data_IF_055872597403
#
_entry.id   IF_055872597403
#
_cell.length_a   1.000
_cell.length_b   1.000
_cell.length_c   1.000
_cell.angle_alpha   90.00
_cell.angle_beta   90.00
_cell.angle_gamma   90.00
#
_symmetry.space_group_name_H-M   'P 1'
#
loop_
_entity.id
_entity.type
_entity.pdbx_description
1 polymer ?
#
# COMPACT_ATOMS: atom_id res chain seq x y z
N UNK A 1 -21.08 9.47 -3.06
CA UNK A 1 -21.71 8.25 -2.36
C UNK A 1 -22.87 7.55 -3.49
N UNK A 2 -23.01 6.62 -4.01
CA UNK A 2 -24.60 5.98 -4.59
C UNK A 2 -25.29 5.15 -3.43
N UNK A 3 -24.78 4.14 -2.63
CA UNK A 3 -25.39 3.60 -1.62
C UNK A 3 -25.06 3.24 -0.22
N UNK A 4 -23.83 3.37 -0.60
CA UNK A 4 -23.30 2.49 0.84
C UNK A 4 -23.45 3.76 2.19
N UNK A 5 -23.60 3.02 3.36
CA UNK A 5 -23.58 3.55 4.83
C UNK A 5 -22.84 4.00 5.41
N UNK A 6 -22.84 4.88 6.46
CA UNK A 6 -21.87 5.19 7.15
C UNK A 6 -20.57 5.87 6.65
N UNK A 7 -20.41 6.36 5.36
CA UNK A 7 -19.83 7.11 5.02
C UNK A 7 -19.79 8.53 5.33
N UNK A 8 -18.16 9.57 5.27
CA UNK A 8 -17.89 11.01 5.42
C UNK A 8 -17.69 11.25 4.10
N UNK A 9 -17.88 12.39 3.16
CA UNK A 9 -17.43 13.00 2.19
C UNK A 9 -17.35 13.88 2.48
N UNK A 10 -15.93 15.21 2.80
CA UNK A 10 -15.87 16.30 2.04
C UNK A 10 -15.11 16.57 1.52
N UNK A 11 -15.03 17.48 -0.06
CA UNK A 11 -14.85 18.04 -1.00
C UNK A 11 -15.23 17.59 -2.36
N UNK A 12 -15.10 18.03 -3.61
CA UNK A 12 -15.52 17.68 -4.49
C UNK A 12 -15.37 16.51 -5.14
N UNK A 13 -16.57 15.71 -5.48
CA UNK A 13 -15.78 14.36 -6.14
C UNK A 13 -15.32 13.58 -5.19
N UNK A 14 -15.21 13.49 -3.67
CA UNK A 14 -15.01 12.53 -2.65
C UNK A 14 -16.19 11.63 -2.64
N UNK A 15 -15.75 10.25 -2.83
CA UNK A 15 -16.50 9.08 -2.66
C UNK A 15 -17.54 8.82 -3.80
N UNK A 16 -18.07 9.85 -5.14
CA UNK A 16 -18.56 10.12 -5.99
C UNK A 16 -19.60 8.48 -6.22
N UNK A 17 -18.55 8.00 -6.38
CA UNK A 17 -19.32 6.54 -7.31
C UNK A 17 -18.90 5.57 -6.20
N UNK A 18 -18.50 5.40 -4.77
CA UNK A 18 -18.66 4.76 -3.76
C UNK A 18 -20.39 4.18 -3.42
N UNK A 19 -20.34 2.63 -3.17
CA UNK A 19 -21.52 2.23 -3.19
C UNK A 19 -21.27 0.92 -2.00
N UNK A 20 -20.02 1.15 -1.11
CA UNK A 20 -19.52 0.40 0.07
C UNK A 20 -19.44 1.41 1.28
N UNK A 21 -19.32 1.20 2.06
CA UNK A 21 -20.01 0.87 3.46
C UNK A 21 -18.73 1.69 4.15
N UNK A 22 -19.01 2.75 5.57
CA UNK A 22 -17.74 2.77 6.37
C UNK A 22 -16.53 3.36 6.11
N UNK A 23 -16.47 4.28 4.83
CA UNK A 23 -15.64 5.33 4.30
C UNK A 23 -15.23 6.84 4.33
N UNK A 24 -14.18 6.83 4.72
CA UNK A 24 -14.02 8.83 5.08
C UNK A 24 -13.23 9.01 4.04
N UNK A 25 -14.14 9.70 3.19
CA UNK A 25 -12.99 10.76 2.21
C UNK A 25 -12.69 11.92 2.25
N UNK A 26 -11.59 12.91 2.89
CA UNK A 26 -11.84 14.57 2.83
C UNK A 26 -10.60 14.72 1.80
N UNK A 27 -10.86 15.70 0.97
CA UNK A 27 -10.01 15.94 -0.17
C UNK A 27 -11.01 15.72 -1.86
N UNK A 28 -10.46 16.59 -2.49
CA UNK A 28 -10.94 16.42 -3.88
C UNK A 28 -10.24 15.61 -4.02
N UNK A 29 -11.69 14.82 -5.25
CA UNK A 29 -11.39 13.53 -5.59
C UNK A 29 -11.09 12.65 -5.09
N UNK A 30 -10.63 13.10 -3.37
CA UNK A 30 -10.51 11.60 -2.08
C UNK A 30 -11.71 10.74 -2.60
N UNK A 31 -11.26 9.19 -2.36
CA UNK A 31 -12.15 7.84 -2.85
C UNK A 31 -12.77 7.93 -3.84
N UNK A 32 -12.47 8.74 -4.88
CA UNK A 32 -13.07 8.34 -5.85
C UNK A 32 -13.33 7.32 -6.91
N UNK A 33 -12.13 6.17 -6.96
CA UNK A 33 -11.94 5.46 -6.74
C UNK A 33 -12.61 4.35 -6.37
N UNK A 34 -12.42 4.47 -4.78
CA UNK A 34 -13.55 3.34 -4.06
C UNK A 34 -15.04 3.18 -4.60
N UNK A 35 -15.17 1.95 -5.11
CA UNK A 35 -16.27 1.89 -5.80
C UNK A 35 -16.75 0.09 -4.56
N UNK A 36 -16.08 -0.80 -4.23
CA UNK A 36 -16.68 -1.55 -3.84
C UNK A 36 -15.64 -1.97 -2.12
N UNK A 37 -14.51 -1.33 -2.29
CA UNK A 37 -13.72 -1.02 -0.90
C UNK A 37 -14.53 -0.53 0.20
N UNK A 38 -14.57 -1.31 1.35
CA UNK A 38 -15.00 -0.95 2.50
C UNK A 38 -14.13 -0.56 3.68
N UNK A 39 -14.34 0.17 5.07
CA UNK A 39 -13.53 0.74 6.03
C UNK A 39 -12.46 0.96 6.29
N UNK A 40 -12.67 2.07 4.98
CA UNK A 40 -11.37 2.89 4.58
C UNK A 40 -10.90 4.50 4.41
N UNK A 41 -10.12 5.20 4.75
CA UNK A 41 -10.08 6.36 4.80
C UNK A 41 -8.96 6.73 3.78
N UNK A 42 -9.53 7.72 3.21
CA UNK A 42 -8.82 8.47 2.01
C UNK A 42 -8.60 9.95 2.74
N UNK A 43 -7.23 10.51 2.95
CA UNK A 43 -7.00 11.93 3.20
C UNK A 43 -6.01 12.61 2.40
N UNK A 44 -6.66 13.95 1.86
CA UNK A 44 -6.04 14.57 0.71
C UNK A 44 -6.52 14.48 -0.65
N UNK A 45 -5.93 15.33 -1.25
CA UNK A 45 -5.45 15.07 -2.99
C UNK A 45 -5.60 14.26 -3.74
N UNK A 46 -6.73 13.63 -4.23
CA UNK A 46 -6.87 11.99 -5.20
C UNK A 46 -5.98 11.11 -4.17
N UNK A 47 -6.39 11.11 -2.47
CA UNK A 47 -5.76 9.45 -2.22
C UNK A 47 -6.88 8.87 -2.43
N UNK A 48 -6.35 7.65 -2.62
CA UNK A 48 -6.91 6.18 -3.20
C UNK A 48 -6.69 4.77 -2.66
N UNK A 49 -7.76 4.42 -1.81
CA UNK A 49 -7.04 2.83 -1.61
C UNK A 49 -7.00 2.20 -2.34
N UNK A 50 -6.62 0.81 -2.10
CA UNK A 50 -6.52 0.02 -3.32
C UNK A 50 -6.56 -1.63 -2.87
N UNK A 51 -7.49 -1.42 -1.34
CA UNK A 51 -8.24 -2.33 -0.95
C UNK A 51 -8.73 -1.93 0.23
N UNK A 52 -9.56 -2.93 0.51
CA UNK A 52 -10.61 -2.52 1.74
C UNK A 52 -9.51 -2.47 3.54
N UNK A 53 -9.89 -1.96 4.37
CA UNK A 53 -9.31 -1.63 5.34
C UNK A 53 -7.68 -0.85 5.77
N UNK A 54 -7.85 -0.27 4.31
CA UNK A 54 -6.55 1.11 4.23
C UNK A 54 -6.67 2.27 4.96
N UNK A 55 -6.07 3.04 4.81
CA UNK A 55 -5.86 4.43 5.32
C UNK A 55 -4.83 5.26 4.58
N UNK A 56 -5.14 5.58 3.43
CA UNK A 56 -4.04 6.27 2.72
C UNK A 56 -4.12 8.06 2.80
N UNK A 57 -2.89 8.36 3.03
CA UNK A 57 -2.61 9.58 3.16
C UNK A 57 -1.93 10.34 2.02
N UNK A 58 -2.65 11.43 1.22
CA UNK A 58 -2.06 12.50 0.05
C UNK A 58 -2.08 11.06 -0.75
N UNK A 59 -1.65 11.27 -2.09
CA UNK A 59 -1.39 11.01 -3.26
C UNK A 59 0.05 10.17 -3.31
N UNK A 60 0.60 9.51 -4.53
CA UNK A 60 2.15 9.60 -4.79
C UNK A 60 2.84 10.24 -4.55
N UNK A 61 2.74 11.22 -5.16
CA UNK A 61 3.60 12.61 -4.70
C UNK A 61 3.38 12.77 -3.03
N UNK A 62 2.81 12.85 -2.26
CA UNK A 62 2.77 13.34 -0.55
C UNK A 62 4.11 13.02 -0.36
N UNK A 63 4.19 13.59 0.55
CA UNK A 63 5.23 13.06 1.84
C UNK A 63 4.56 13.30 2.91
N UNK A 64 4.54 12.64 4.09
CA UNK A 64 4.36 12.33 5.25
C UNK A 64 4.83 12.78 6.53
N UNK A 65 5.07 14.30 6.94
CA UNK A 65 5.97 14.41 8.16
C UNK A 65 5.09 14.00 9.57
N UNK A 66 5.50 13.70 10.36
CA UNK A 66 5.53 13.50 11.70
C UNK A 66 6.10 13.85 13.03
N UNK A 67 5.59 14.92 14.08
CA UNK A 67 6.93 15.29 14.74
C UNK A 67 7.42 14.10 15.59
N UNK A 68 6.31 13.48 15.67
CA UNK A 68 6.21 12.27 17.19
C UNK A 68 6.71 11.09 15.99
N UNK A 69 7.33 10.02 16.86
CA UNK A 69 7.08 8.36 16.48
C UNK A 69 6.02 7.91 15.92
N UNK A 70 5.63 7.12 14.83
CA UNK A 70 4.56 6.26 14.64
C UNK A 70 4.89 5.08 15.57
N UNK A 71 3.92 4.72 16.42
CA UNK A 71 4.12 3.76 17.34
C UNK A 71 3.09 2.72 17.08
N UNK A 72 4.24 1.12 16.85
CA UNK A 72 2.77 0.32 16.99
C UNK A 72 2.67 -0.24 18.62
N UNK A 73 1.42 -0.73 18.49
CA UNK A 73 1.29 -1.48 19.92
C UNK A 73 1.86 -2.57 20.17
N UNK A 74 2.29 -2.93 21.12
CA UNK A 74 3.05 -4.03 21.51
C UNK A 74 3.11 -4.75 22.72
N UNK A 75 2.06 -4.54 23.29
CA UNK A 75 1.73 -5.45 24.39
C UNK A 75 1.70 -6.91 24.50
N UNK A 76 2.11 -7.74 25.28
CA UNK A 76 2.24 -9.28 25.40
C UNK A 76 0.46 -9.61 25.74
N UNK A 77 -0.51 -8.84 25.84
CA UNK A 77 -1.66 -9.27 25.99
C UNK A 77 -2.47 -9.35 24.80
N UNK A 78 -1.83 -8.15 24.08
CA UNK A 78 -2.79 -8.31 22.74
C UNK A 78 -1.96 -9.60 21.59
N UNK A 79 -0.88 -10.62 21.95
CA UNK A 79 -0.16 -11.50 21.57
C UNK A 79 -0.97 -12.72 21.81
N UNK A 80 -0.60 -13.89 21.16
CA UNK A 80 -0.51 -15.25 21.28
C UNK A 80 0.65 -16.07 20.64
N UNK A 81 0.74 -17.32 20.63
CA UNK A 81 1.49 -18.08 20.29
C UNK A 81 3.24 -17.24 19.71
N UNK A 82 3.88 -16.84 20.91
CA UNK A 82 4.67 -16.08 21.52
C UNK A 82 6.09 -16.79 20.87
N UNK A 83 6.39 -16.51 19.81
CA UNK A 83 7.79 -17.94 19.76
C UNK A 83 8.83 -17.43 19.20
N UNK A 84 10.32 -17.77 18.90
CA UNK A 84 11.82 -17.51 18.76
C UNK A 84 11.33 -17.05 17.26
N UNK A 85 11.56 -15.84 16.55
CA UNK A 85 11.63 -15.52 15.23
C UNK A 85 12.66 -16.88 14.04
N UNK A 86 12.22 -17.65 13.40
CA UNK A 86 13.02 -18.32 12.17
C UNK A 86 13.36 -17.62 11.12
N UNK A 87 12.74 -16.46 11.34
CA UNK A 87 13.67 -15.19 9.82
C UNK A 87 14.69 -14.73 10.56
N UNK A 88 15.43 -15.23 10.51
CA UNK A 88 17.50 -14.84 10.73
C UNK A 88 18.30 -14.92 9.56
N UNK A 89 19.76 -14.76 9.99
CA UNK A 89 20.35 -14.47 8.83
C UNK A 89 19.88 -15.00 7.20
N UNK A 90 19.56 -16.26 7.19
CA UNK A 90 19.24 -17.03 5.99
C UNK A 90 18.45 -16.12 4.99
N UNK A 91 17.30 -15.62 5.69
CA UNK A 91 16.35 -14.89 5.61
C UNK A 91 16.93 -12.98 5.35
N UNK A 92 17.41 -12.70 5.78
CA UNK A 92 17.66 -11.55 5.75
C UNK A 92 18.75 -11.27 4.06
N UNK A 93 19.46 -11.96 4.28
CA UNK A 93 21.01 -12.39 3.06
C UNK A 93 20.26 -13.12 1.56
N UNK A 94 18.96 -13.42 1.95
CA UNK A 94 17.94 -13.84 1.00
C UNK A 94 17.54 -12.55 0.04
N UNK A 95 17.76 -11.33 0.56
CA UNK A 95 16.28 -10.25 0.08
C UNK A 95 17.50 -9.75 -0.08
N UNK A 96 17.27 -8.86 -1.56
CA UNK A 96 18.10 -8.17 -2.78
C UNK A 96 17.93 -6.74 -2.04
N UNK A 97 18.35 -6.12 -1.64
CA UNK A 97 18.50 -4.41 -1.19
C UNK A 97 18.79 -3.51 -2.61
N UNK A 98 17.72 -2.97 -2.88
CA UNK A 98 18.27 -2.06 -4.02
C UNK A 98 17.76 -0.53 -4.05
N UNK A 99 18.83 0.38 -5.12
CA UNK A 99 18.40 1.45 -5.51
C UNK A 99 17.15 1.89 -6.79
N UNK A 100 16.38 2.65 -6.73
CA UNK A 100 15.08 2.75 -7.60
C UNK A 100 14.52 4.32 -7.71
N UNK A 101 13.96 4.49 -8.84
CA UNK A 101 13.28 5.62 -8.51
C UNK A 101 11.97 5.38 -8.71
N UNK A 102 11.00 6.28 -8.20
CA UNK A 102 9.33 5.96 -8.25
C UNK A 102 9.32 6.82 -10.32
N UNK A 103 8.62 5.65 -10.69
CA UNK A 103 7.37 5.86 -11.57
C UNK A 103 6.25 5.15 -11.53
N UNK A 104 5.18 5.99 -10.63
CA UNK A 104 3.92 5.29 -9.71
C UNK A 104 2.93 5.24 -11.26
N UNK A 105 2.38 3.75 -10.90
CA UNK A 105 0.78 3.16 -11.68
C UNK A 105 0.34 4.82 -11.97
N UNK A 106 0.01 5.32 -10.53
CA UNK A 106 -1.06 5.77 -10.17
C UNK A 106 -0.87 7.93 -10.60
N UNK A 107 0.22 7.75 -11.32
CA UNK A 107 0.79 9.57 -11.73
C UNK A 107 -0.13 9.15 -13.11
N UNK A 108 -0.59 8.37 -13.76
CA UNK A 108 -0.54 7.80 -14.99
C UNK A 108 -2.02 7.50 -15.24
N UNK A 109 -2.61 7.89 -14.56
CA UNK A 109 -4.12 8.31 -14.57
C UNK A 109 -5.15 9.58 -14.79
N UNK A 110 -5.94 9.06 -16.15
CA UNK A 110 -6.84 9.89 -16.59
C UNK A 110 -7.44 11.09 -15.27
N UNK A 111 -7.10 12.44 -16.15
CA UNK A 111 -7.99 13.08 -15.46
C UNK A 111 -10.12 12.90 -15.28
N UNK A 112 -10.69 12.91 -13.99
CA UNK A 112 -11.87 12.47 -13.92
C UNK A 112 -12.52 13.59 -15.12
N UNK A 113 -13.56 12.84 -15.93
CA UNK A 113 -14.25 13.42 -16.67
C UNK A 113 -15.23 14.65 -16.71
N UNK A 114 -15.23 15.63 -16.98
CA UNK A 114 -16.15 16.37 -16.61
C UNK A 114 -17.59 16.61 -17.01
N UNK A 115 -18.61 16.40 -16.80
CA UNK A 115 -20.18 16.19 -17.41
C UNK A 115 -21.13 16.97 -18.01
N UNK A 116 -20.04 18.62 -18.33
CA UNK A 116 -20.51 19.45 -19.25
C UNK A 116 -21.80 19.42 -20.08
N UNK A 117 -22.35 19.53 -21.46
CA UNK A 117 -23.65 19.60 -21.21
C UNK A 117 -24.15 17.83 -21.92
N UNK A 118 -23.78 17.18 -21.53
CA UNK A 118 -23.73 15.76 -21.26
C UNK A 118 -25.29 15.11 -20.33
N UNK A 119 -25.76 14.39 -21.17
CA UNK A 119 -27.12 14.04 -20.02
C UNK A 119 -26.67 13.50 -18.87
N UNK A 120 -27.55 12.51 -18.51
CA UNK A 120 -27.21 11.88 -16.83
C UNK A 120 -26.60 10.60 -17.20
N UNK A 121 -27.36 9.95 -18.41
CA UNK A 121 -26.83 8.93 -18.80
C UNK A 121 -25.85 8.75 -19.47
N UNK A 122 -25.09 9.54 -20.45
CA UNK A 122 -24.33 9.55 -20.98
C UNK A 122 -22.69 9.82 -20.18
N UNK A 123 -23.09 10.91 -19.35
CA UNK A 123 -22.17 10.98 -18.32
C UNK A 123 -21.76 9.78 -17.55
N UNK A 124 -22.93 9.16 -17.01
CA UNK A 124 -22.68 7.82 -16.42
C UNK A 124 -22.28 6.78 -17.16
N UNK A 125 -21.88 6.61 -18.24
CA UNK A 125 -21.22 5.70 -19.00
C UNK A 125 -19.92 5.98 -19.38
N UNK A 126 -19.59 7.02 -19.29
CA UNK A 126 -18.76 7.78 -19.64
C UNK A 126 -17.69 7.86 -18.11
N UNK A 127 -18.03 7.83 -17.20
CA UNK A 127 -17.93 7.32 -15.73
C UNK A 127 -17.51 6.26 -15.28
N UNK A 128 -18.19 5.48 -16.01
CA UNK A 128 -18.41 3.99 -15.47
C UNK A 128 -17.02 3.46 -16.15
N UNK A 129 -16.44 4.07 -17.52
CA UNK A 129 -15.32 3.48 -18.62
C UNK A 129 -13.67 4.05 -17.71
N UNK A 130 -14.44 5.42 -17.46
CA UNK A 130 -13.09 6.06 -16.54
C UNK A 130 -12.70 5.70 -15.30
N UNK A 131 -13.59 4.91 -14.85
CA UNK A 131 -13.37 4.06 -13.08
C UNK A 131 -12.72 2.62 -13.56
N UNK A 132 -13.03 2.12 -14.47
CA UNK A 132 -12.20 1.00 -15.33
C UNK A 132 -10.55 1.48 -15.35
N UNK A 133 -11.19 2.39 -16.35
CA UNK A 133 -9.37 2.78 -16.67
C UNK A 133 -8.36 3.29 -15.93
N UNK A 134 -9.09 3.86 -14.52
CA UNK A 134 -8.02 4.42 -13.46
C UNK A 134 -7.58 3.28 -12.56
N UNK A 135 -8.25 1.89 -12.73
CA UNK A 135 -7.71 1.16 -12.17
C UNK A 135 -5.91 0.80 -12.04
N UNK A 136 -4.96 0.45 -10.98
CA UNK A 136 -3.39 0.06 -11.20
C UNK A 136 -3.77 -0.88 -12.21
N UNK A 137 -4.49 -2.19 -11.90
CA UNK A 137 -4.39 -3.16 -12.62
C UNK A 137 -4.45 -2.83 -14.44
N UNK A 138 -5.40 -2.05 -14.58
CA UNK A 138 -5.36 -1.68 -16.27
C UNK A 138 -4.21 -0.51 -16.77
N UNK A 139 -3.47 0.25 -15.78
CA UNK A 139 -2.38 1.72 -16.05
C UNK A 139 -0.87 0.73 -16.12
N UNK A 140 -0.08 1.02 -17.52
CA UNK A 140 0.75 0.82 -17.81
C UNK A 140 2.14 2.29 -17.68
N UNK A 141 2.97 2.07 -16.80
CA UNK A 141 3.84 3.23 -16.54
C UNK A 141 4.82 3.20 -18.13
N UNK A 142 5.29 4.10 -18.34
CA UNK A 142 6.01 4.15 -19.51
C UNK A 142 7.67 4.70 -19.52
N UNK A 143 7.28 5.64 -17.96
CA UNK A 143 9.03 5.98 -17.81
C UNK A 143 8.73 7.98 -17.50
N UNK A 144 7.79 8.42 -18.02
CA UNK A 144 7.58 9.67 -18.75
C UNK A 144 7.20 10.10 -17.05
N UNK A 145 6.94 9.91 -16.13
CA UNK A 145 6.41 10.45 -14.73
C UNK A 145 7.54 9.83 -14.11
N UNK A 146 9.07 9.39 -14.32
CA UNK A 146 10.29 9.43 -13.52
C UNK A 146 10.82 9.90 -12.76
N UNK A 147 10.33 9.64 -11.29
CA UNK A 147 10.73 11.19 -10.15
C UNK A 147 12.68 10.94 -10.25
N UNK A 148 13.40 11.96 -10.03
CA UNK A 148 14.92 12.33 -10.24
C UNK A 148 15.54 11.86 -9.51
N UNK A 149 14.89 11.53 -7.65
CA UNK A 149 15.82 10.82 -6.46
C UNK A 149 15.52 9.59 -6.93
N UNK A 150 16.87 8.66 -6.68
CA UNK A 150 16.98 7.59 -5.85
C UNK A 150 16.52 7.40 -4.10
N UNK A 151 15.35 5.98 -4.55
CA UNK A 151 15.55 5.54 -3.48
C UNK A 151 15.87 4.07 -2.96
N UNK A 152 15.67 3.79 -1.35
CA UNK A 152 16.47 2.89 -1.03
C UNK A 152 15.27 1.43 -1.28
N UNK A 153 15.25 0.11 -0.88
CA UNK A 153 14.12 -0.64 -0.59
C UNK A 153 14.12 -1.95 -0.69
N UNK A 154 13.37 -2.71 -1.10
CA UNK A 154 12.88 -4.34 -1.83
C UNK A 154 12.15 -4.14 -3.15
N UNK A 155 11.94 -5.08 -3.78
CA UNK A 155 11.17 -5.46 -4.77
C UNK A 155 10.41 -6.16 -3.88
N UNK A 156 8.85 -5.73 -3.80
CA UNK A 156 7.83 -6.76 -3.42
C UNK A 156 7.53 -7.99 -3.92
N UNK A 157 7.62 -8.15 -5.25
CA UNK A 157 7.96 -9.53 -5.67
C UNK A 157 8.63 -10.28 -5.49
N UNK A 158 10.16 -10.00 -5.88
CA UNK A 158 10.93 -10.35 -5.00
C UNK A 158 11.20 -11.17 -3.52
N UNK A 159 10.76 -10.09 -2.71
CA UNK A 159 10.92 -10.52 -1.29
C UNK A 159 9.53 -11.93 -1.04
N UNK A 160 8.30 -11.75 -1.87
CA UNK A 160 7.18 -12.68 -2.39
C UNK A 160 7.97 -14.13 -3.13
N UNK A 161 9.06 -14.22 -3.83
CA UNK A 161 9.66 -15.13 -4.06
C UNK A 161 10.30 -16.36 -2.87
N UNK A 162 11.20 -15.62 -1.97
CA UNK A 162 11.80 -15.41 -0.72
C UNK A 162 10.59 -16.26 -0.20
N UNK A 163 10.00 -15.62 0.33
CA UNK A 163 8.66 -16.15 1.26
C UNK A 163 8.17 -17.55 0.77
N UNK A 164 7.99 -17.72 -1.03
CA UNK A 164 7.55 -19.07 -1.20
C UNK A 164 8.74 -20.25 -1.53
N UNK A 165 9.91 -20.03 -1.57
CA UNK A 165 10.79 -20.94 -1.42
C UNK A 165 11.28 -21.49 -0.28
N UNK A 166 10.89 -20.56 0.80
CA UNK A 166 11.41 -20.56 2.23
C UNK A 166 10.22 -21.48 2.66
N UNK A 167 8.92 -21.11 2.51
CA UNK A 167 7.51 -21.71 3.50
C UNK A 167 7.21 -20.88 4.63
N UNK A 168 8.05 -20.08 4.84
CA UNK A 168 7.75 -19.03 5.62
C UNK A 168 7.01 -17.84 5.52
N UNK A 169 5.95 -17.34 6.83
CA UNK A 169 4.73 -16.66 6.43
C UNK A 169 5.73 -15.43 7.12
N UNK A 170 5.62 -14.07 6.18
CA UNK A 170 6.12 -13.26 6.86
C UNK A 170 5.47 -11.74 6.91
N UNK A 171 4.82 -11.38 7.75
CA UNK A 171 3.79 -10.15 8.28
C UNK A 171 3.84 -8.99 7.85
N UNK A 172 4.99 -8.77 7.25
CA UNK A 172 5.58 -7.48 6.30
C UNK A 172 5.15 -7.83 4.86
N UNK A 173 4.70 -8.39 4.09
CA UNK A 173 4.41 -8.86 2.98
C UNK A 173 3.04 -8.13 2.92
N UNK A 174 2.50 -7.60 1.92
CA UNK A 174 1.08 -7.51 1.55
C UNK A 174 0.74 -7.52 -0.11
N UNK A 175 -0.68 -8.23 -0.43
CA UNK A 175 -0.88 -8.56 -1.80
C UNK A 175 -2.57 -8.36 -1.34
N UNK A 176 -2.26 -6.64 -2.10
CA UNK A 176 -3.86 -6.18 -2.05
C UNK A 176 -5.13 -6.77 -2.46
N UNK A 177 -4.57 -7.94 -3.81
CA UNK A 177 -5.69 -8.33 -4.53
C UNK A 177 -6.33 -9.08 -4.10
N UNK A 178 -5.84 -9.51 -3.04
CA UNK A 178 -6.48 -10.80 -1.85
C UNK A 178 -8.20 -10.07 -1.19
N UNK A 179 -8.45 -10.65 -1.03
CA UNK A 179 -10.25 -10.67 -1.38
C UNK A 179 -10.62 -8.57 -1.98
N UNK A 180 -10.51 -8.80 -3.04
CA UNK A 180 -10.78 -7.97 -4.52
C UNK A 180 -10.18 -6.83 -4.26
N UNK A 181 -8.75 -6.72 -3.69
CA UNK A 181 -8.74 -5.15 -4.08
C UNK A 181 -7.51 -5.46 -5.03
N UNK A 182 -6.98 -4.16 -5.52
CA UNK A 182 -6.52 -4.18 -6.94
C UNK A 182 -4.83 -4.78 -7.13
N UNK A 183 -4.36 -4.88 -8.15
CA UNK A 183 -2.82 -5.45 -8.30
C UNK A 183 -1.82 -4.81 -7.71
N UNK A 184 -1.50 -4.68 -6.31
CA UNK A 184 -0.58 -3.99 -5.36
C UNK A 184 0.03 -4.98 -4.37
N UNK A 185 1.45 -4.49 -4.67
CA UNK A 185 1.71 -5.59 -3.76
C UNK A 185 3.01 -4.11 -2.87
N UNK A 186 2.56 -4.69 -1.70
CA UNK A 186 3.41 -3.39 -0.42
C UNK A 186 3.90 -3.95 0.27
N UNK A 187 5.00 -3.75 1.29
CA UNK A 187 5.95 -4.10 2.37
C UNK A 187 6.01 -3.50 3.30
N UNK A 188 5.67 -3.67 4.65
CA UNK A 188 5.63 -3.21 6.39
C UNK A 188 6.92 -3.36 6.46
N UNK A 189 8.19 -2.40 5.88
CA UNK A 189 9.62 -2.36 6.21
C UNK A 189 9.78 -2.58 8.33
N UNK A 190 9.05 -1.83 8.90
CA UNK A 190 8.73 -2.30 10.51
C UNK A 190 9.13 -3.69 10.44
N UNK A 191 8.66 -4.29 9.93
CA UNK A 191 8.50 -5.98 10.11
C UNK A 191 9.52 -6.81 10.06
N UNK A 192 10.46 -6.12 9.02
CA UNK A 192 12.37 -6.24 9.11
C UNK A 192 13.07 -5.89 10.01
N UNK A 193 12.49 -5.71 11.38
CA UNK A 193 13.14 -5.26 12.31
C UNK A 193 13.58 -5.95 13.50
N UNK A 194 12.84 -7.07 13.45
CA UNK A 194 12.91 -8.34 14.31
C UNK A 194 13.65 -9.56 12.88
N UNK A 195 13.55 -9.77 12.34
CA UNK A 195 14.53 -10.34 11.24
C UNK A 195 15.62 -9.95 11.32
N UNK A 196 16.22 -8.60 11.40
CA UNK A 196 17.20 -7.89 11.34
C UNK A 196 18.60 -8.56 12.72
N UNK A 197 17.29 -8.69 13.70
CA UNK A 197 17.78 -7.95 15.24
C UNK A 197 18.53 -9.98 15.19
N UNK A 198 17.42 -11.21 15.03
CA UNK A 198 18.00 -12.16 15.27
C UNK A 198 18.80 -12.45 14.03
N UNK A 199 19.19 -11.60 12.58
CA UNK A 199 20.43 -12.07 11.89
C UNK A 199 21.80 -11.85 12.72
N UNK A 200 21.78 -10.28 13.23
CA UNK A 200 22.76 -10.25 14.19
C UNK A 200 23.55 -10.80 15.13
N UNK A 201 22.16 -10.70 15.85
CA UNK A 201 22.36 -12.46 17.21
C UNK A 201 23.01 -13.58 16.23
N UNK A 202 22.40 -14.15 15.72
CA UNK A 202 23.06 -14.96 14.85
C UNK A 202 24.79 -15.01 14.62
N UNK A 203 24.76 -13.63 13.45
CA UNK A 203 26.28 -13.47 13.03
C UNK A 203 26.99 -13.22 14.50
N UNK A 204 26.86 -12.39 15.25
CA UNK A 204 27.83 -12.46 16.45
C UNK A 204 27.88 -13.64 17.18
N UNK A 205 26.81 -14.60 17.45
CA UNK A 205 26.99 -16.46 17.84
C UNK A 205 28.75 -16.76 16.88
N UNK A 206 28.33 -16.66 15.74
CA UNK A 206 29.40 -17.14 14.85
C UNK A 206 30.82 -16.96 14.81
N UNK A 207 30.90 -15.43 15.25
CA UNK A 207 31.98 -14.81 15.47
C UNK A 207 32.55 -14.81 16.61
N UNK A 208 31.66 -15.03 17.58
CA UNK A 208 32.06 -15.78 19.33
C UNK A 208 32.96 -17.23 19.15
N UNK A 209 32.27 -17.65 18.03
CA UNK A 209 32.71 -19.60 18.23
C UNK A 209 34.16 -18.83 17.68
N UNK A 210 34.53 -18.35 16.16
CA UNK A 210 35.49 -17.82 15.38
C UNK A 210 36.63 -17.06 16.44
N UNK A 211 36.08 -16.33 17.04
CA UNK A 211 37.23 -16.10 17.78
C UNK A 211 37.24 -16.78 19.30
N UNK A 212 37.07 -17.87 19.41
CA UNK A 212 37.23 -18.66 20.39
C UNK A 212 36.82 -18.33 21.87
N UNK A 213 35.86 -17.40 22.09
CA UNK A 213 35.18 -17.07 23.02
C UNK A 213 33.86 -17.61 23.45
#
# INVERSE_FOLDING_TARGET
NVSGDNNTAIGKGALTYSTSSNNTAIGNVAGVGITTESNSTCLGYNAQVTASNQIQLGSGATTCYTNGALQNRSDERDKTEVRDTVLGLDFVNSLRAVDYKWDMREDYRAEMPIKGELSEEEYKILMDEWLESVKLDNITHDGTHTRTRYHHGLIAQEVQDVIQASGVDFGGFQDHSVNGGQDVLSLGYTELIAPMIKAIQELTARINVLEGN
#
